data_IF_091466354791
#
_entry.id   IF_091466354791
#
_cell.length_a   1.000
_cell.length_b   1.000
_cell.length_c   1.000
_cell.angle_alpha   90.00
_cell.angle_beta   90.00
_cell.angle_gamma   90.00
#
_symmetry.space_group_name_H-M   'P 1'
#
loop_
_entity.id
_entity.type
_entity.pdbx_description
1 polymer ?
#
# COMPACT_ATOMS: atom_id res chain seq x y z
N UNK A 1 -26.51 -3.72 49.38
CA UNK A 1 -25.89 -3.93 48.32
C UNK A 1 -26.22 -3.14 47.10
N UNK A 2 -25.02 -2.44 46.48
CA UNK A 2 -25.04 -1.13 45.42
C UNK A 2 -24.29 -1.87 44.05
N UNK A 3 -24.82 -1.42 43.12
CA UNK A 3 -24.32 -2.22 41.94
C UNK A 3 -23.14 -1.15 41.59
N UNK A 4 -22.26 -1.98 40.62
CA UNK A 4 -20.89 -1.76 40.33
C UNK A 4 -21.24 -0.82 39.23
N UNK A 5 -21.01 0.62 39.07
CA UNK A 5 -21.18 1.21 38.03
C UNK A 5 -20.52 0.84 36.63
N UNK A 6 -21.10 0.43 35.76
CA UNK A 6 -20.21 -0.41 34.69
C UNK A 6 -19.40 0.53 33.72
N UNK A 7 -18.53 0.37 33.84
CA UNK A 7 -17.14 1.13 33.03
C UNK A 7 -17.40 1.05 31.55
N UNK A 8 -17.50 2.48 31.39
CA UNK A 8 -17.72 2.98 29.66
C UNK A 8 -16.64 2.12 28.98
N UNK A 9 -16.82 1.33 28.18
CA UNK A 9 -16.23 0.57 26.70
C UNK A 9 -15.56 2.03 26.36
N UNK A 10 -14.05 2.11 26.52
CA UNK A 10 -13.09 2.78 25.06
C UNK A 10 -13.23 3.03 24.21
N UNK A 11 -14.11 3.95 24.08
CA UNK A 11 -13.23 4.83 22.56
C UNK A 11 -12.72 4.69 21.74
N UNK A 12 -12.23 3.54 21.13
CA UNK A 12 -10.94 3.51 20.26
C UNK A 12 -10.96 4.74 19.39
N UNK A 13 -9.98 5.41 19.93
CA UNK A 13 -8.69 6.56 19.56
C UNK A 13 -8.08 6.03 18.03
N UNK A 14 -9.04 6.64 17.34
CA UNK A 14 -7.92 6.41 15.47
C UNK A 14 -6.71 6.79 15.59
N UNK A 15 -5.75 5.91 15.57
CA UNK A 15 -4.50 6.67 15.10
C UNK A 15 -4.17 8.01 14.38
N UNK A 16 -3.00 8.49 14.83
CA UNK A 16 -2.34 9.58 13.79
C UNK A 16 -1.30 9.02 13.09
N UNK A 17 -1.29 7.79 13.05
CA UNK A 17 -0.23 6.93 12.33
C UNK A 17 -0.92 5.97 11.60
N UNK A 18 -0.75 5.25 10.44
CA UNK A 18 -0.94 4.62 9.90
C UNK A 18 -0.03 3.06 9.93
N UNK A 19 -0.66 1.54 10.33
CA UNK A 19 0.27 0.60 10.70
C UNK A 19 0.22 -0.29 9.33
N UNK A 20 1.25 -0.27 8.90
CA UNK A 20 1.49 -1.51 7.50
C UNK A 20 1.42 -2.85 8.22
N UNK A 21 0.42 -3.49 7.61
CA UNK A 21 0.61 -5.37 7.97
C UNK A 21 1.66 -5.97 7.39
N UNK A 22 1.85 -7.21 7.56
CA UNK A 22 2.48 -8.25 6.92
C UNK A 22 1.01 -8.82 5.94
N UNK A 23 1.42 -9.44 4.83
CA UNK A 23 0.41 -9.96 3.45
C UNK A 23 1.42 -10.59 2.60
N UNK A 24 0.23 -11.49 2.03
CA UNK A 24 0.95 -12.28 0.89
C UNK A 24 0.80 -11.92 -0.74
N UNK A 25 2.07 -11.58 -1.39
CA UNK A 25 2.18 -11.13 -2.64
C UNK A 25 2.46 -11.91 -3.40
N UNK A 26 1.84 -12.41 -4.99
CA UNK A 26 2.20 -13.87 -5.50
C UNK A 26 2.54 -14.68 -4.68
N UNK A 27 1.74 -14.95 -4.19
CA UNK A 27 1.68 -16.46 -3.38
C UNK A 27 2.81 -16.37 -2.43
N UNK A 28 3.52 -15.63 -1.89
CA UNK A 28 4.47 -15.47 -0.91
C UNK A 28 3.94 -14.73 -0.05
N UNK A 29 4.66 -15.29 1.74
CA UNK A 29 4.07 -14.53 2.96
C UNK A 29 5.49 -13.40 2.88
N UNK A 30 5.29 -12.02 2.70
CA UNK A 30 5.85 -10.67 3.26
C UNK A 30 5.62 -10.35 4.69
N UNK A 31 6.87 -9.67 5.30
CA UNK A 31 6.60 -9.47 6.38
C UNK A 31 6.49 -7.77 6.49
N UNK A 32 6.14 -7.10 7.14
CA UNK A 32 5.45 -5.71 6.98
C UNK A 32 7.12 -4.76 6.62
N UNK A 33 7.84 -5.20 7.23
CA UNK A 33 9.70 -4.47 7.10
C UNK A 33 9.74 -4.57 5.33
N UNK A 34 9.69 -6.08 5.15
CA UNK A 34 9.81 -6.88 3.56
C UNK A 34 9.48 -5.49 2.90
N UNK A 35 7.50 -5.23 2.96
CA UNK A 35 7.54 -4.86 1.94
C UNK A 35 6.97 -3.10 2.31
N UNK A 36 7.85 -2.52 3.26
CA UNK A 36 8.13 -1.22 2.99
C UNK A 36 9.14 -0.64 2.68
N UNK A 37 10.21 -1.29 2.79
CA UNK A 37 11.64 -1.39 2.69
C UNK A 37 11.48 -1.38 0.92
N UNK A 38 11.10 -2.59 0.19
CA UNK A 38 10.72 -3.10 -1.11
C UNK A 38 10.13 -2.08 -1.24
N UNK A 39 9.38 -1.58 -1.19
CA UNK A 39 8.13 -0.42 -2.06
C UNK A 39 9.03 0.97 -1.73
N UNK A 40 9.09 1.36 -0.82
CA UNK A 40 9.91 2.56 -0.86
C UNK A 40 10.99 2.99 -1.67
N UNK A 41 11.76 1.76 -1.33
CA UNK A 41 13.54 1.93 -2.56
C UNK A 41 12.88 2.12 -4.01
N UNK A 42 11.95 0.99 -4.54
CA UNK A 42 11.23 0.93 -5.50
C UNK A 42 10.65 2.51 -6.29
N UNK A 43 9.87 2.76 -5.32
CA UNK A 43 9.09 3.80 -5.36
C UNK A 43 10.06 4.94 -5.83
N UNK A 44 10.75 5.10 -4.87
CA UNK A 44 11.90 6.37 -5.39
C UNK A 44 12.92 6.16 -6.32
N UNK A 45 13.01 5.01 -6.91
CA UNK A 45 13.94 4.94 -8.45
C UNK A 45 12.76 5.16 -9.05
N UNK A 46 11.96 4.50 -9.47
CA UNK A 46 10.35 4.93 -10.57
C UNK A 46 10.10 6.13 -10.43
N UNK A 47 9.93 6.64 -9.43
CA UNK A 47 10.12 8.76 -9.49
C UNK A 47 11.18 9.59 -10.12
N UNK A 48 12.03 8.77 -9.48
CA UNK A 48 13.42 9.45 -10.41
C UNK A 48 13.56 8.81 -11.84
N UNK A 49 12.99 7.58 -12.03
CA UNK A 49 13.11 7.07 -13.62
C UNK A 49 12.02 8.03 -14.42
N UNK A 50 10.95 8.72 -13.73
CA UNK A 50 10.05 9.49 -14.31
C UNK A 50 10.43 10.97 -14.49
N UNK A 51 11.49 11.23 -13.78
CA UNK A 51 11.62 12.41 -13.81
C UNK A 51 11.25 13.46 -12.64
N UNK A 52 10.20 13.24 -12.09
CA UNK A 52 9.77 13.60 -10.71
C UNK A 52 10.44 14.31 -9.48
N UNK A 53 11.76 13.54 -9.37
CA UNK A 53 12.79 13.70 -8.87
C UNK A 53 13.95 14.38 -9.11
N UNK A 54 14.90 15.58 -8.31
CA UNK A 54 15.80 15.97 -9.28
C UNK A 54 17.08 14.84 -10.02
N UNK A 55 17.21 14.90 -10.90
CA UNK A 55 18.06 14.05 -12.03
C UNK A 55 19.22 13.95 -11.38
N UNK A 56 20.04 15.04 -11.00
CA UNK A 56 21.54 15.11 -10.76
C UNK A 56 21.72 15.60 -9.23
N UNK A 57 22.59 15.14 -8.31
CA UNK A 57 22.66 14.96 -6.80
C UNK A 57 22.13 14.50 -6.01
N UNK A 58 21.77 14.91 -4.92
CA UNK A 58 21.25 14.18 -3.92
C UNK A 58 19.95 14.40 -3.53
N UNK A 59 19.32 14.00 -3.51
CA UNK A 59 18.06 13.81 -3.32
C UNK A 59 17.45 13.59 -2.07
N UNK A 60 16.99 14.54 -1.19
CA UNK A 60 16.31 14.27 -0.35
C UNK A 60 14.73 13.63 0.49
N UNK A 61 14.71 12.80 1.25
CA UNK A 61 13.36 12.38 1.46
C UNK A 61 12.16 13.62 1.53
N UNK A 62 13.02 14.95 1.99
CA UNK A 62 11.70 16.29 1.61
C UNK A 62 11.02 16.51 0.45
N UNK A 63 11.83 15.70 -0.27
CA UNK A 63 11.88 16.03 -2.32
C UNK A 63 10.81 15.30 -2.90
N UNK A 64 10.52 14.05 -2.02
CA UNK A 64 9.77 13.40 -2.47
C UNK A 64 8.05 13.43 -2.27
N UNK A 65 7.69 14.21 -2.79
CA UNK A 65 5.82 14.77 -2.60
C UNK A 65 5.19 13.47 -2.34
N UNK A 66 4.60 13.36 -1.52
CA UNK A 66 3.85 12.53 -0.69
C UNK A 66 2.46 11.84 -2.00
N UNK A 67 1.66 12.55 -2.47
CA UNK A 67 0.85 12.63 -3.55
C UNK A 67 1.28 11.41 -5.03
N UNK A 68 2.42 11.92 -5.35
CA UNK A 68 3.25 10.83 -6.21
C UNK A 68 3.62 9.95 -5.50
N UNK A 69 4.19 9.75 -4.46
CA UNK A 69 4.61 8.67 -3.96
C UNK A 69 3.68 7.22 -3.53
N UNK A 70 2.38 7.80 -2.92
CA UNK A 70 1.09 6.77 -2.99
C UNK A 70 0.88 6.95 -4.31
N UNK A 71 0.96 7.59 -4.80
CA UNK A 71 -0.09 7.20 -6.32
C UNK A 71 0.86 6.35 -7.28
N UNK A 72 2.08 6.20 -6.66
CA UNK A 72 3.33 5.44 -7.45
C UNK A 72 2.61 3.47 -7.38
N UNK A 73 3.09 2.69 -8.58
CA UNK A 73 2.33 1.37 -8.13
C UNK A 73 3.50 0.66 -6.66
N UNK A 74 4.84 1.13 -6.53
CA UNK A 74 5.07 0.46 -5.39
C UNK A 74 4.85 1.17 -4.02
N UNK A 75 4.30 2.91 -4.24
CA UNK A 75 4.07 3.25 -3.02
C UNK A 75 3.21 3.52 -2.53
N UNK A 76 1.78 2.75 -3.24
CA UNK A 76 0.34 2.34 -3.55
C UNK A 76 0.26 1.50 -1.71
N UNK A 77 1.62 0.78 -1.56
CA UNK A 77 2.03 -0.26 -0.58
C UNK A 77 1.56 0.10 1.34
N UNK A 78 2.17 1.63 1.08
CA UNK A 78 1.84 2.33 2.13
C UNK A 78 0.35 3.20 2.74
N UNK A 79 0.00 3.27 1.13
CA UNK A 79 -1.75 4.04 1.38
C UNK A 79 -2.59 3.26 2.41
N UNK A 80 -3.83 3.43 2.74
CA UNK A 80 -4.78 2.84 3.09
C UNK A 80 -5.85 3.04 2.61
N UNK A 81 -7.00 1.94 2.47
CA UNK A 81 -8.00 2.05 1.26
C UNK A 81 -8.89 3.00 1.40
N UNK A 82 -8.61 4.11 2.65
CA UNK A 82 -9.63 5.32 3.12
C UNK A 82 -8.45 6.61 2.31
N UNK A 83 -7.37 6.19 1.45
CA UNK A 83 -6.45 7.64 1.09
C UNK A 83 -7.13 7.87 -0.30
N UNK A 84 -7.68 9.33 -0.33
CA UNK A 84 -8.05 9.57 -1.36
C UNK A 84 -7.49 9.83 -2.70
N UNK A 85 -5.89 10.11 -2.19
CA UNK A 85 -5.05 9.91 -3.25
C UNK A 85 -3.94 8.46 -3.58
N UNK A 86 -4.93 7.44 -2.88
CA UNK A 86 -4.37 5.98 -3.37
C UNK A 86 -5.37 5.51 -4.58
N UNK A 87 -6.16 6.55 -4.98
CA UNK A 87 -7.05 6.04 -6.15
C UNK A 87 -6.40 5.26 -7.46
N UNK A 88 -5.03 5.08 -7.83
CA UNK A 88 -4.39 5.34 -8.83
C UNK A 88 -4.50 3.40 -9.75
N UNK A 89 -4.89 2.72 -8.67
CA UNK A 89 -4.04 1.32 -8.83
C UNK A 89 -5.30 -0.16 -9.04
N UNK A 90 -6.61 0.35 -8.28
CA UNK A 90 -7.11 -0.87 -8.44
C UNK A 90 -7.86 -1.88 -9.49
N UNK A 91 -7.91 -1.49 -10.34
CA UNK A 91 -7.98 -2.44 -11.80
C UNK A 91 -6.96 -3.57 -12.36
N UNK A 92 -5.90 -3.77 -11.75
CA UNK A 92 -5.35 -5.09 -12.23
C UNK A 92 -5.55 -6.22 -11.18
N UNK A 93 -5.90 -6.75 -10.31
CA UNK A 93 -6.05 -8.02 -9.66
C UNK A 93 -7.08 -8.16 -8.76
N UNK A 94 -8.30 -7.89 -10.30
CA UNK A 94 -9.69 -9.62 -9.61
C UNK A 94 -10.15 -9.55 -10.74
N UNK A 95 -9.48 -10.92 -11.40
CA UNK A 95 -9.89 -11.55 -12.26
C UNK A 95 -8.86 -12.76 -12.40
N UNK A 96 -9.36 -14.04 -11.97
CA UNK A 96 -8.98 -15.32 -12.20
C UNK A 96 -8.70 -16.32 -11.32
N UNK A 97 -9.54 -16.08 -10.33
CA UNK A 97 -10.10 -17.64 -9.21
C UNK A 97 -11.04 -18.42 -10.55
N UNK A 98 -11.29 -18.50 -12.23
CA UNK A 98 -12.11 -19.16 -12.71
C UNK A 98 -11.85 -20.71 -13.55
N UNK A 99 -12.63 -21.67 -13.00
CA UNK A 99 -12.68 -22.79 -12.69
C UNK A 99 -12.10 -23.54 -14.16
N UNK A 100 -10.61 -23.86 -14.14
CA UNK A 100 -10.89 -25.45 -15.18
C UNK A 100 -12.40 -26.01 -15.93
N UNK A 101 -12.56 -25.43 -17.05
CA UNK A 101 -12.94 -26.43 -18.03
C UNK A 101 -12.76 -25.47 -19.50
N UNK A 102 -12.84 -26.69 -20.33
CA UNK A 102 -12.02 -26.36 -21.91
C UNK A 102 -12.70 -25.44 -22.57
N UNK A 103 -12.03 -24.15 -23.34
CA UNK A 103 -12.06 -23.65 -24.50
C UNK A 103 -11.04 -23.97 -25.31
N UNK A 104 -11.15 -24.60 -26.11
CA UNK A 104 -9.84 -24.06 -27.31
C UNK A 104 -9.91 -22.76 -28.23
N UNK A 105 -8.29 -22.61 -28.06
CA UNK A 105 -7.75 -21.78 -28.66
C UNK A 105 -7.97 -21.85 -30.34
N UNK A 106 -7.83 -21.23 -31.35
CA UNK A 106 -8.25 -21.47 -32.59
C UNK A 106 -7.33 -20.11 -33.19
N UNK A 107 -6.00 -20.93 -34.10
CA UNK A 107 -5.12 -19.94 -34.46
C UNK A 107 -5.09 -18.57 -34.37
#
# INVERSE_FOLDING_TARGET
MHPRPETPTPKRQTPTAQIIRHREIGGVPWTAIQITTASGACCVLDLLMEGKLPQKGFVRNEEVEWDDFIGNRFGANFADANDPSAHALRAVETGGGGAHNGQTIRM
#
